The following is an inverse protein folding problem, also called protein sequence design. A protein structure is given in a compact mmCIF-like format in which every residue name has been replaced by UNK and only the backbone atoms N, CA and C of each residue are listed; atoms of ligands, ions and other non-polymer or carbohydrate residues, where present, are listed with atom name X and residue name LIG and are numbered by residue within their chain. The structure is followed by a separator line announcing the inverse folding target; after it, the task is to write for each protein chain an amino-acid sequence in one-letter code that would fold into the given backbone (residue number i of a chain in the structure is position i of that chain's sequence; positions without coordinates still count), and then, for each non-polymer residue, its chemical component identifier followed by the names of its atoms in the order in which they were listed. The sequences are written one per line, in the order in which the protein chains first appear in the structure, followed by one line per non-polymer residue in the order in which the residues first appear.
data_IF_519682418777
#
_entry.id   IF_519682418777
#
_cell.length_a   1.000
_cell.length_b   1.000
_cell.length_c   1.000
_cell.angle_alpha   90.00
_cell.angle_beta   90.00
_cell.angle_gamma   90.00
#
_symmetry.space_group_name_H-M   'P 1'
#
loop_
_entity.id
_entity.type
_entity.pdbx_description
1 polymer ?
#
# COMPACT_ATOMS: atom_id res chain seq x y z
N UNK A 1 -56.97 -2.76 -39.99
CA UNK A 1 -56.07 -1.59 -40.61
C UNK A 1 -55.37 -1.51 -39.18
N UNK A 2 -54.39 -2.25 -38.75
CA UNK A 2 -53.26 -3.05 -38.87
C UNK A 2 -51.82 -2.04 -40.22
N UNK A 3 -51.36 -1.56 -39.24
CA UNK A 3 -49.71 -1.08 -39.28
C UNK A 3 -48.75 -1.23 -38.30
N UNK A 4 -48.03 -2.69 -38.63
CA UNK A 4 -46.79 -3.08 -37.50
C UNK A 4 -45.76 -2.42 -38.55
N UNK A 5 -44.44 -2.36 -37.74
CA UNK A 5 -42.59 -2.62 -38.53
C UNK A 5 -42.50 -1.53 -39.09
N UNK A 6 -41.46 -1.50 -39.19
CA UNK A 6 -40.39 -1.81 -38.41
C UNK A 6 -39.23 -0.69 -38.71
N UNK A 7 -38.13 -0.25 -37.44
CA UNK A 7 -37.56 0.18 -37.46
C UNK A 7 -35.51 -0.03 -36.63
N UNK A 8 -36.16 -1.55 -36.93
CA UNK A 8 -35.24 -2.55 -36.64
C UNK A 8 -33.74 -3.03 -37.09
N UNK A 9 -32.86 -2.12 -38.11
CA UNK A 9 -31.83 -2.93 -38.62
C UNK A 9 -30.47 -1.77 -38.37
N UNK A 10 -31.00 -0.74 -38.04
CA UNK A 10 -29.37 0.22 -37.49
C UNK A 10 -28.90 0.15 -36.35
N UNK A 11 -30.26 -0.30 -35.24
CA UNK A 11 -29.28 -0.59 -34.32
C UNK A 11 -28.37 -1.96 -33.70
N UNK A 12 -28.56 -2.39 -34.47
CA UNK A 12 -27.55 -3.65 -34.42
C UNK A 12 -26.14 -3.72 -35.06
N UNK A 13 -26.04 -2.78 -36.28
CA UNK A 13 -24.79 -2.27 -36.55
C UNK A 13 -24.05 -1.12 -35.60
N UNK A 14 -24.31 -0.60 -35.12
CA UNK A 14 -23.69 0.37 -34.14
C UNK A 14 -23.11 -0.29 -32.81
N UNK A 15 -23.60 -1.85 -32.06
CA UNK A 15 -22.80 -2.48 -31.66
C UNK A 15 -21.45 -3.16 -32.02
N UNK A 16 -21.49 -3.34 -33.04
CA UNK A 16 -20.45 -3.65 -33.95
C UNK A 16 -19.34 -2.73 -33.86
N UNK A 17 -19.41 -1.92 -33.38
CA UNK A 17 -17.54 -1.27 -33.32
C UNK A 17 -17.92 -0.54 -32.05
N UNK A 18 -17.55 -1.36 -30.99
CA UNK A 18 -17.09 -0.69 -29.70
C UNK A 18 -15.26 -1.72 -29.76
N UNK A 19 -14.59 -0.59 -29.70
CA UNK A 19 -13.64 -0.44 -29.74
C UNK A 19 -13.06 -1.68 -28.93
N UNK A 20 -11.84 -2.83 -28.84
CA UNK A 20 -11.88 -3.39 -28.63
C UNK A 20 -11.09 -2.68 -27.47
N UNK A 21 -11.43 -3.20 -26.11
CA UNK A 21 -10.41 -2.47 -24.89
C UNK A 21 -9.26 -3.43 -24.69
N UNK A 22 -8.42 -2.51 -25.94
CA UNK A 22 -6.73 -2.61 -25.45
C UNK A 22 -6.37 -2.34 -23.86
N UNK A 23 -6.07 -3.59 -23.27
CA UNK A 23 -5.49 -3.59 -22.11
C UNK A 23 -4.26 -2.86 -22.02
N UNK A 24 -4.75 -1.53 -22.06
CA UNK A 24 -3.14 -0.73 -21.54
C UNK A 24 -2.49 -1.36 -20.21
N UNK A 25 -1.61 -1.63 -19.93
CA UNK A 25 -0.56 -2.14 -18.38
C UNK A 25 -1.14 -0.94 -17.60
N UNK A 26 -2.09 -1.00 -16.82
CA UNK A 26 -2.30 -0.27 -15.84
C UNK A 26 -1.51 -0.50 -14.90
N UNK A 27 -0.37 0.05 -15.53
CA UNK A 27 0.95 0.41 -13.70
C UNK A 27 0.08 0.76 -12.80
N UNK A 28 -0.50 0.02 -12.08
CA UNK A 28 -1.45 0.45 -10.68
C UNK A 28 -1.11 0.21 -9.82
N UNK A 29 -2.00 0.58 -8.67
CA UNK A 29 -1.87 0.32 -7.08
C UNK A 29 -0.32 -0.42 -6.81
N UNK A 30 -0.25 -1.44 -7.24
CA UNK A 30 0.82 -2.70 -7.28
C UNK A 30 2.67 -1.97 -6.92
N UNK A 31 2.43 -0.87 -7.81
CA UNK A 31 3.73 0.07 -7.93
C UNK A 31 4.25 0.39 -6.77
N UNK A 32 3.25 1.11 -6.16
CA UNK A 32 3.00 1.83 -4.67
C UNK A 32 3.43 1.07 -3.51
N UNK A 33 3.08 -0.04 -3.71
CA UNK A 33 2.70 -1.24 -2.33
C UNK A 33 3.76 -1.80 -2.88
N UNK A 34 4.71 -1.89 -3.93
CA UNK A 34 5.85 -2.63 -4.32
C UNK A 34 6.60 -1.62 -3.63
N UNK A 35 6.69 -0.74 -3.56
CA UNK A 35 8.09 0.33 -3.27
C UNK A 35 7.92 0.21 -1.53
N UNK A 36 6.35 0.42 -1.13
CA UNK A 36 6.35 0.37 0.43
C UNK A 36 6.97 -0.78 1.08
N UNK A 37 6.65 -2.15 0.01
CA UNK A 37 7.11 -3.15 0.66
C UNK A 37 8.04 -3.64 0.54
N UNK A 38 9.11 -2.97 -0.25
CA UNK A 38 10.46 -2.86 -0.98
C UNK A 38 11.51 -2.20 0.88
N UNK A 39 10.59 -1.13 0.77
CA UNK A 39 11.60 -0.29 1.81
C UNK A 39 11.18 -1.01 3.44
N UNK A 40 9.85 -1.44 3.63
CA UNK A 40 10.18 -2.26 4.64
C UNK A 40 11.02 -3.65 5.23
N UNK A 41 10.64 -4.38 3.63
CA UNK A 41 12.27 -5.58 3.73
C UNK A 41 13.35 -4.97 3.88
N UNK A 42 13.53 -3.28 2.97
CA UNK A 42 15.01 -2.83 3.32
C UNK A 42 15.53 -2.55 4.44
N UNK A 43 14.58 -1.98 5.37
CA UNK A 43 15.13 -1.61 7.00
C UNK A 43 14.67 -2.95 7.53
N UNK A 44 13.70 -4.60 7.43
CA UNK A 44 14.20 -5.49 7.87
C UNK A 44 15.86 -5.89 7.71
N UNK A 45 15.75 -6.04 6.46
CA UNK A 45 17.15 -6.46 6.41
C UNK A 45 18.35 -5.80 6.99
N UNK A 46 17.87 -4.45 7.12
CA UNK A 46 19.06 -3.50 7.61
C UNK A 46 19.47 -3.83 9.25
N UNK A 47 17.86 -3.86 9.45
CA UNK A 47 18.30 -4.52 11.04
C UNK A 47 18.42 -5.67 11.24
N UNK A 48 18.43 -6.68 10.57
CA UNK A 48 19.01 -8.02 10.56
C UNK A 48 20.24 -7.86 10.45
N UNK A 49 21.14 -6.90 9.64
CA UNK A 49 22.72 -7.08 9.59
C UNK A 49 23.09 -6.27 10.96
N UNK A 50 22.65 -5.37 11.23
CA UNK A 50 23.03 -5.31 12.88
C UNK A 50 22.34 -5.57 14.36
N UNK A 51 21.63 -6.11 14.64
CA UNK A 51 21.18 -6.55 15.99
C UNK A 51 20.71 -7.88 15.70
N UNK A 52 20.91 -8.83 14.26
CA UNK A 52 20.70 -10.63 14.59
C UNK A 52 21.51 -11.17 15.34
N UNK A 53 23.02 -10.81 15.46
CA UNK A 53 23.57 -11.57 16.09
C UNK A 53 23.71 -11.20 17.81
N UNK A 54 22.85 -10.17 18.15
CA UNK A 54 22.72 -10.26 19.69
C UNK A 54 21.09 -10.43 20.07
N UNK A 55 20.44 -10.46 19.28
CA UNK A 55 18.91 -10.78 19.07
C UNK A 55 18.77 -12.46 19.56
N UNK A 56 18.12 -12.62 20.69
CA UNK A 56 17.58 -14.08 21.50
C UNK A 56 18.63 -14.87 21.58
N UNK A 57 19.59 -13.81 22.41
CA UNK A 57 20.64 -14.49 23.37
C UNK A 57 20.75 -14.34 24.88
N UNK A 58 19.53 -13.75 25.12
CA UNK A 58 18.49 -13.96 26.38
C UNK A 58 17.40 -13.32 25.98
N UNK A 59 16.26 -13.80 27.18
CA UNK A 59 15.05 -13.22 26.51
C UNK A 59 14.97 -11.70 26.67
N UNK A 60 15.63 -10.94 27.50
CA UNK A 60 15.55 -9.77 28.00
C UNK A 60 15.85 -9.42 26.30
N UNK A 61 16.60 -9.49 25.72
CA UNK A 61 17.68 -9.14 24.44
C UNK A 61 16.65 -9.22 23.37
N UNK A 62 15.93 -10.44 23.43
CA UNK A 62 14.63 -10.59 22.51
C UNK A 62 13.59 -9.58 22.22
N UNK A 63 13.35 -9.32 23.35
CA UNK A 63 12.43 -8.10 23.45
C UNK A 63 12.90 -7.04 23.29
N UNK A 64 13.95 -6.58 23.72
CA UNK A 64 14.35 -5.25 23.13
C UNK A 64 14.98 -5.11 21.46
N UNK A 65 15.01 -6.56 21.02
CA UNK A 65 15.26 -6.53 19.34
C UNK A 65 13.64 -6.28 18.84
N UNK A 66 12.79 -6.81 19.55
CA UNK A 66 11.33 -7.04 19.12
C UNK A 66 11.10 -5.34 19.03
N UNK A 67 11.37 -4.64 19.99
CA UNK A 67 10.91 -3.82 20.42
C UNK A 67 11.72 -2.74 19.34
N UNK A 68 13.03 -2.58 19.20
CA UNK A 68 13.89 -2.11 18.08
C UNK A 68 13.31 -2.16 16.42
N UNK A 69 13.02 -3.06 15.98
CA UNK A 69 12.56 -3.54 15.33
C UNK A 69 11.37 -2.43 14.65
N UNK A 70 10.31 -2.81 16.08
CA UNK A 70 9.08 -2.08 15.89
C UNK A 70 8.84 -0.81 15.63
N UNK A 71 10.16 -0.17 16.14
CA UNK A 71 10.50 1.54 16.05
C UNK A 71 11.05 1.66 15.09
N UNK A 72 11.91 0.94 13.99
CA UNK A 72 12.42 1.06 12.85
C UNK A 72 10.97 1.22 11.52
N UNK A 73 10.42 0.08 11.82
CA UNK A 73 9.09 -0.22 11.06
C UNK A 73 8.05 1.16 11.25
N UNK A 74 7.87 1.39 12.52
CA UNK A 74 6.84 2.75 12.87
C UNK A 74 7.73 3.98 12.46
N UNK A 75 8.79 4.23 12.28
CA UNK A 75 9.83 5.23 11.76
C UNK A 75 9.39 5.61 10.22
N UNK A 76 9.57 4.47 9.75
CA UNK A 76 9.41 4.46 8.35
C UNK A 76 8.04 4.78 7.80
N UNK A 77 7.10 3.95 8.25
CA UNK A 77 6.05 4.18 7.94
C UNK A 77 5.37 5.47 8.17
N UNK A 78 5.49 6.21 8.95
CA UNK A 78 5.30 7.68 9.36
C UNK A 78 5.84 8.67 8.86
N UNK A 79 7.17 8.28 7.87
CA UNK A 79 8.02 8.69 6.46
C UNK A 79 6.57 8.53 5.31
N UNK A 80 6.59 7.42 5.17
CA UNK A 80 5.25 6.85 4.13
C UNK A 80 4.16 7.55 4.30
N UNK A 81 3.24 8.20 5.65
CA UNK A 81 1.84 8.14 5.83
C UNK A 81 2.00 10.39 5.47
N UNK A 82 3.31 10.58 5.54
CA UNK A 82 3.55 12.09 5.36
C UNK A 82 3.68 12.06 3.96
N UNK A 83 4.51 11.22 3.04
CA UNK A 83 4.48 11.40 1.78
C UNK A 83 3.36 11.48 1.26
N UNK A 84 2.11 10.63 1.63
CA UNK A 84 0.80 10.36 0.81
C UNK A 84 0.44 11.58 1.36
N UNK A 85 0.45 11.86 2.25
CA UNK A 85 -0.31 13.53 2.81
C UNK A 85 0.18 14.73 1.63
N UNK A 86 1.63 14.62 1.31
CA UNK A 86 2.33 15.37 0.35
C UNK A 86 1.90 15.65 -1.27
N UNK A 87 0.85 14.98 -1.30
CA UNK A 87 0.01 14.97 -2.76
C UNK A 87 1.01 14.67 -3.78
N UNK A 88 2.10 13.82 -3.21
CA UNK A 88 3.53 13.46 -4.78
C UNK A 88 2.77 13.13 -6.11
N UNK A 89 2.90 14.17 -6.80
CA UNK A 89 1.66 13.78 -8.36
C UNK A 89 2.08 12.98 -9.01
N UNK A 90 3.16 11.66 -8.77
CA UNK A 90 3.62 10.95 -9.24
C UNK A 90 2.24 9.34 -8.91
N UNK A 91 1.73 9.84 -7.01
CA UNK A 91 1.05 8.90 -6.81
C UNK A 91 -0.48 8.97 -6.94
N UNK A 92 -0.89 9.93 -7.11
CA UNK A 92 -2.30 10.26 -7.69
C UNK A 92 -2.59 9.96 -9.01
N UNK A 93 -1.42 9.95 -9.84
CA UNK A 93 -1.75 9.23 -11.10
C UNK A 93 -1.71 7.84 -11.40
N UNK A 94 -1.59 7.41 -10.35
CA UNK A 94 -1.61 5.32 -10.06
C UNK A 94 -2.00 5.08 -10.29
N UNK A 95 -2.88 5.80 -8.72
CA UNK A 95 -3.80 5.05 -7.20
C UNK A 95 -5.08 5.32 -7.25
N UNK A 96 -5.27 6.89 -8.43
CA UNK A 96 -6.68 7.84 -7.80
C UNK A 96 -6.90 8.24 -6.44
N UNK A 97 -7.20 9.35 -6.07
CA UNK A 97 -7.52 9.88 -4.89
C UNK A 97 -8.04 9.19 -3.72
N UNK A 98 -9.69 8.25 -3.92
CA UNK A 98 -10.46 7.76 -3.02
C UNK A 98 -9.35 6.93 -2.76
N UNK A 99 -8.67 6.23 -3.02
CA UNK A 99 -7.47 4.91 -2.45
C UNK A 99 -6.47 5.36 -1.18
N UNK A 100 -6.34 6.69 -1.96
CA UNK A 100 -4.97 7.25 -0.84
C UNK A 100 -5.81 7.38 0.25
N UNK A 101 -6.30 7.91 0.36
CA UNK A 101 -7.40 8.41 1.76
C UNK A 101 -7.30 7.12 2.33
N UNK A 102 -8.30 6.28 2.03
CA UNK A 102 -8.24 5.10 2.52
C UNK A 102 -7.14 4.16 2.92
N UNK A 103 -5.86 4.12 2.20
CA UNK A 103 -4.78 3.88 2.60
C UNK A 103 -3.80 4.90 4.01
N UNK A 104 -4.02 6.32 4.02
CA UNK A 104 -3.73 6.35 5.01
C UNK A 104 -4.26 6.61 6.27
N UNK A 105 -5.49 6.09 6.15
CA UNK A 105 -6.05 5.46 7.63
C UNK A 105 -5.70 4.08 7.96
N UNK A 106 -5.39 3.45 7.06
CA UNK A 106 -4.88 1.80 7.41
C UNK A 106 -3.15 1.66 7.87
N UNK A 107 -2.30 2.85 6.84
CA UNK A 107 -1.15 3.31 7.78
C UNK A 107 -1.17 3.72 8.91
N UNK A 108 -2.26 4.98 9.02
CA UNK A 108 -2.09 5.42 10.72
C UNK A 108 -2.32 4.52 11.31
N UNK A 109 -3.77 3.71 11.35
CA UNK A 109 -3.37 2.57 12.42
C UNK A 109 -2.54 1.48 12.62
N UNK A 110 -1.99 1.52 11.59
CA UNK A 110 -0.58 0.46 11.88
C UNK A 110 0.56 0.92 12.20
N UNK A 111 0.32 1.88 12.54
CA UNK A 111 1.72 3.30 13.20
C UNK A 111 1.09 3.38 14.35
N UNK A 112 0.24 3.35 14.66
CA UNK A 112 0.16 3.32 16.03
C UNK A 112 0.02 2.57 16.80
N UNK A 113 -0.39 1.06 16.73
CA UNK A 113 -0.07 -0.11 16.87
C UNK A 113 1.26 -0.49 17.01
N UNK A 114 2.03 -0.17 15.83
CA UNK A 114 3.60 -0.10 16.04
C UNK A 114 4.52 0.38 17.24
N UNK A 115 3.91 1.75 17.13
CA UNK A 115 4.46 2.65 18.59
C UNK A 115 3.90 2.30 19.51
N UNK A 116 2.87 1.74 19.88
CA UNK A 116 2.24 1.27 21.43
C UNK A 116 2.94 -0.01 21.23
N UNK A 117 3.44 -1.31 20.44
CA UNK A 117 4.20 -2.60 20.45
C UNK A 117 5.93 -2.30 20.87
N UNK A 118 6.07 -1.24 20.19
CA UNK A 118 7.58 -0.38 20.69
C UNK A 118 7.64 -0.13 21.97
N UNK A 119 6.97 0.85 22.44
CA UNK A 119 7.13 1.60 23.64
C UNK A 119 7.04 0.65 24.75
N UNK A 120 6.10 -0.66 24.56
CA UNK A 120 5.74 -2.04 25.44
C UNK A 120 6.68 -2.67 25.51
N UNK A 121 7.52 -2.85 24.71
CA UNK A 121 8.81 -3.95 24.40
C UNK A 121 10.51 -3.49 24.72
N UNK A 122 10.22 -1.78 24.84
CA UNK A 122 11.01 -0.99 25.38
C UNK A 122 10.95 -0.98 26.99
N UNK A 123 10.14 -0.68 27.91
CA UNK A 123 9.51 -1.28 28.74
C UNK A 123 9.92 -2.50 29.75
N UNK A 124 9.59 -3.21 29.13
CA UNK A 124 9.55 -4.89 29.60
C UNK A 124 10.93 -5.33 29.62
#
# INVERSE_FOLDING_TARGET
MTTATAQRPAQARARAAAPSSASEPRSGPSAVLTVLVLGCLAVFAFWWTGTATSAGTTPGTALLSAGELAGLLASFLVCAQVLLVARVPWFERAVGFDKLASWHRSLGTTVVLLVMTHVLFMIV
#
